data_IF_993997991938
#
_entry.id   IF_993997991938
#
_cell.length_a   1.000
_cell.length_b   1.000
_cell.length_c   1.000
_cell.angle_alpha   90.00
_cell.angle_beta   90.00
_cell.angle_gamma   90.00
#
_symmetry.space_group_name_H-M   'P 1'
#
loop_
_entity.id
_entity.type
_entity.pdbx_description
1 polymer ?
#
# COMPACT_ATOMS: atom_id res chain seq x y z
N UNK A 1 0.23 10.15 13.68
CA UNK A 1 0.45 11.55 12.66
C UNK A 1 0.20 11.31 11.50
N UNK A 2 -0.19 10.33 10.88
CA UNK A 2 -0.48 10.21 9.12
C UNK A 2 -1.61 10.24 8.57
N UNK A 3 -2.54 10.63 9.56
CA UNK A 3 -4.03 10.34 9.22
C UNK A 3 -4.55 11.37 7.98
N UNK A 4 -4.47 12.45 7.35
CA UNK A 4 -4.39 13.00 6.46
C UNK A 4 -4.16 12.15 5.57
N UNK A 5 -3.11 11.63 5.20
CA UNK A 5 -2.07 11.21 4.13
C UNK A 5 -2.89 9.83 4.01
N UNK A 6 -2.86 8.56 4.86
CA UNK A 6 -3.99 7.90 5.22
C UNK A 6 -5.07 7.77 4.54
N UNK A 7 -5.87 8.90 4.80
CA UNK A 7 -7.10 8.95 4.44
C UNK A 7 -6.94 9.50 2.64
N UNK A 8 -6.22 10.18 2.62
CA UNK A 8 -5.84 10.53 1.05
C UNK A 8 -5.47 9.12 0.30
N UNK A 9 -4.97 7.97 1.03
CA UNK A 9 -4.21 7.07 0.04
C UNK A 9 -5.59 6.11 0.01
N UNK A 10 -6.23 6.30 1.06
CA UNK A 10 -7.89 5.11 0.92
C UNK A 10 -8.91 5.85 0.20
N UNK A 11 -8.81 7.06 -0.01
CA UNK A 11 -10.09 7.66 -0.73
C UNK A 11 -9.62 7.60 -2.35
N UNK A 12 -7.91 7.07 -2.36
CA UNK A 12 -7.87 6.85 -3.87
C UNK A 12 -7.79 5.18 -4.01
N UNK A 13 -7.42 4.29 -2.66
CA UNK A 13 -8.39 2.83 -3.13
C UNK A 13 -9.75 2.56 -3.32
N UNK A 14 -10.09 3.31 -3.06
CA UNK A 14 -11.79 3.29 -2.95
C UNK A 14 -12.46 3.97 -4.24
N UNK A 15 -11.86 4.63 -5.32
CA UNK A 15 -11.78 5.20 -6.14
C UNK A 15 -11.23 4.22 -7.31
N UNK A 16 -10.15 3.24 -7.42
CA UNK A 16 -9.10 2.42 -8.34
C UNK A 16 -8.37 3.43 -9.04
N UNK A 17 -8.30 5.23 -7.74
CA UNK A 17 -6.88 5.49 -8.61
C UNK A 17 -5.73 5.12 -7.90
N UNK A 18 -5.24 3.84 -8.51
CA UNK A 18 -4.00 3.36 -7.97
C UNK A 18 -3.09 2.41 -9.13
N UNK A 19 -2.09 1.24 -8.75
CA UNK A 19 -1.53 1.21 -10.22
C UNK A 19 -0.20 0.14 -8.77
N UNK A 20 -0.42 -0.88 -9.05
CA UNK A 20 0.42 -2.07 -8.94
C UNK A 20 1.49 -1.86 -9.80
N UNK A 21 2.68 -2.24 -9.24
CA UNK A 21 3.92 -2.28 -9.93
C UNK A 21 4.05 -3.95 -10.01
N UNK A 22 4.65 -4.58 -10.93
CA UNK A 22 5.29 -5.75 -11.27
C UNK A 22 5.65 -6.18 -10.08
N UNK A 23 6.79 -5.93 -9.38
CA UNK A 23 7.09 -6.60 -8.06
C UNK A 23 6.12 -6.90 -6.84
N UNK A 24 5.05 -5.49 -7.05
CA UNK A 24 3.79 -5.91 -6.20
C UNK A 24 3.19 -7.18 -6.54
N UNK A 25 3.25 -7.42 -8.36
CA UNK A 25 2.03 -8.17 -8.39
C UNK A 25 2.82 -9.74 -7.87
N UNK A 26 4.38 -9.81 -8.47
CA UNK A 26 4.96 -11.08 -7.98
C UNK A 26 4.78 -11.57 -6.56
N UNK A 27 5.05 -10.25 -5.52
CA UNK A 27 5.50 -10.87 -4.07
C UNK A 27 4.00 -11.19 -3.76
N UNK A 28 3.06 -10.70 -4.34
CA UNK A 28 1.41 -11.00 -4.14
C UNK A 28 1.06 -12.43 -4.17
N UNK A 29 1.62 -12.94 -5.55
CA UNK A 29 1.56 -14.10 -5.97
C UNK A 29 2.16 -15.20 -4.86
N UNK A 30 3.69 -14.70 -4.49
CA UNK A 30 4.82 -15.34 -3.57
C UNK A 30 3.88 -15.81 -2.36
N UNK A 31 3.71 -14.85 -1.75
CA UNK A 31 2.36 -14.81 -0.47
C UNK A 31 1.36 -15.41 -0.80
N UNK A 32 0.81 -15.91 -2.02
CA UNK A 32 -0.75 -16.55 -1.96
C UNK A 32 -1.84 -15.25 -1.64
N UNK A 33 -1.47 -13.79 -1.69
CA UNK A 33 -2.61 -12.59 -1.28
C UNK A 33 -3.60 -12.59 -3.01
N UNK A 34 -4.80 -12.34 -2.33
CA UNK A 34 -5.32 -11.64 -3.54
C UNK A 34 -5.09 -9.92 -3.32
N UNK A 35 -5.89 -9.32 -4.62
CA UNK A 35 -5.42 -8.20 -4.93
C UNK A 35 -6.69 -7.40 -3.77
N UNK A 36 -7.86 -7.89 -3.79
CA UNK A 36 -8.43 -7.73 -2.23
C UNK A 36 -8.25 -7.59 -0.61
N UNK A 37 -7.15 -8.54 -0.55
CA UNK A 37 -6.41 -8.19 0.54
C UNK A 37 -5.53 -7.12 0.78
N UNK A 38 -4.73 -6.79 -0.12
CA UNK A 38 -4.21 -5.55 -0.54
C UNK A 38 -5.04 -4.50 0.02
N UNK A 39 -6.14 -4.36 -0.53
CA UNK A 39 -6.96 -3.07 -0.92
C UNK A 39 -7.90 -3.18 0.72
N UNK A 40 -8.16 -4.40 1.45
CA UNK A 40 -8.70 -4.41 2.64
C UNK A 40 -7.06 -3.75 3.66
N UNK A 41 -6.41 -4.06 4.17
CA UNK A 41 -5.16 -4.03 3.99
C UNK A 41 -4.83 -2.63 4.61
N UNK A 42 -5.10 -1.57 3.05
CA UNK A 42 -5.00 -0.66 3.34
C UNK A 42 -5.98 0.22 3.66
N UNK A 43 -6.79 -0.02 3.56
CA UNK A 43 -8.73 0.47 3.67
C UNK A 43 -8.87 0.41 5.26
N UNK A 44 -8.22 -0.76 5.97
CA UNK A 44 -8.57 -0.81 7.38
C UNK A 44 -7.08 -0.69 8.14
N UNK A 45 -6.23 -0.23 7.28
CA UNK A 45 -4.55 -0.56 8.69
C UNK A 45 -4.32 1.03 8.73
N UNK A 46 -3.11 1.25 9.43
CA UNK A 46 -2.36 1.91 9.70
C UNK A 46 -0.57 2.54 9.16
N UNK A 47 -0.39 3.74 9.14
CA UNK A 47 0.49 3.85 8.59
C UNK A 47 1.59 3.98 9.68
N UNK A 48 2.53 2.83 9.82
CA UNK A 48 3.54 2.49 10.92
C UNK A 48 4.62 3.41 10.69
N UNK A 49 5.41 3.76 9.12
CA UNK A 49 6.67 4.80 8.80
C UNK A 49 6.51 5.20 7.90
N UNK A 50 7.06 6.38 7.56
CA UNK A 50 6.99 7.14 6.35
C UNK A 50 8.75 7.05 5.94
N UNK A 51 9.12 7.01 4.80
CA UNK A 51 10.65 6.65 4.10
C UNK A 51 10.79 7.34 3.05
N UNK A 52 11.98 8.00 3.26
CA UNK A 52 12.31 8.82 1.89
C UNK A 52 13.29 8.21 1.32
N UNK A 53 12.87 8.29 0.04
CA UNK A 53 14.05 7.61 -1.36
C UNK A 53 15.07 8.51 -1.09
N UNK A 54 16.17 8.21 -1.25
CA UNK A 54 17.34 9.41 -1.47
C UNK A 54 17.63 9.83 -3.08
N UNK A 55 16.97 8.55 -3.72
CA UNK A 55 17.59 8.87 -5.30
C UNK A 55 16.96 10.32 -5.76
N UNK A 56 15.53 9.71 -5.63
CA UNK A 56 13.83 10.42 -5.88
C UNK A 56 13.51 11.65 -4.95
N UNK A 57 14.08 11.53 -3.76
CA UNK A 57 13.21 12.48 -2.62
C UNK A 57 11.99 12.10 -2.29
N UNK A 58 11.09 11.07 -3.34
CA UNK A 58 9.89 10.74 -3.19
C UNK A 58 9.65 10.14 -1.34
N UNK A 59 8.19 10.06 -1.29
CA UNK A 59 8.03 9.65 0.17
C UNK A 59 7.01 8.41 -0.22
N UNK A 60 7.92 7.16 0.60
CA UNK A 60 6.83 5.97 0.37
C UNK A 60 6.52 5.68 1.90
N UNK A 61 5.34 5.00 2.44
CA UNK A 61 4.58 4.56 3.14
C UNK A 61 4.18 3.09 3.53
N UNK A 62 4.74 2.75 4.66
CA UNK A 62 4.80 1.53 5.17
C UNK A 62 3.01 1.42 6.05
N UNK A 63 2.03 0.40 5.27
CA UNK A 63 0.85 0.25 5.73
C UNK A 63 0.90 -0.83 5.83
N UNK A 64 0.36 -1.29 7.56
CA UNK A 64 -0.15 -1.85 8.08
C UNK A 64 -1.36 -2.37 8.38
N UNK A 65 -1.51 -3.67 8.02
CA UNK A 65 -3.12 -3.93 7.95
C UNK A 65 -3.73 -5.15 8.04
N UNK A 66 -4.61 -5.61 7.71
CA UNK A 66 -5.11 -7.12 7.29
C UNK A 66 -5.67 -7.30 5.84
N UNK A 67 -5.55 -9.05 5.99
CA UNK A 67 -6.11 -9.60 4.62
C UNK A 67 -7.21 -9.80 4.70
N UNK A 68 -8.27 -10.27 3.85
CA UNK A 68 -9.71 -10.21 3.84
C UNK A 68 -9.85 -11.83 5.08
N UNK A 69 -9.00 -12.49 5.23
CA UNK A 69 -9.01 -13.59 6.19
C UNK A 69 -8.66 -13.31 7.63
N UNK A 70 -7.88 -11.76 7.65
CA UNK A 70 -7.58 -11.61 9.20
C UNK A 70 -6.12 -11.41 8.92
N UNK A 71 -5.23 -12.10 8.41
CA UNK A 71 -3.98 -12.54 8.54
C UNK A 71 -3.22 -10.89 8.32
N UNK A 72 -1.97 -10.66 9.01
CA UNK A 72 -1.27 -9.51 9.39
C UNK A 72 -1.05 -9.60 7.67
N UNK A 73 -0.76 -7.88 6.78
CA UNK A 73 -0.22 -7.97 5.88
C UNK A 73 0.28 -6.49 5.48
N UNK A 74 1.46 -6.36 5.01
CA UNK A 74 2.36 -5.13 5.37
C UNK A 74 2.26 -4.40 3.65
N UNK A 75 1.94 -3.26 3.17
CA UNK A 75 2.06 -3.03 1.70
C UNK A 75 2.96 -1.77 2.23
N UNK A 76 3.42 -1.32 1.22
CA UNK A 76 4.36 -0.24 0.87
C UNK A 76 3.89 0.45 -0.32
N UNK A 77 3.52 2.11 -0.22
CA UNK A 77 3.09 2.69 -1.32
C UNK A 77 3.78 4.17 -1.29
N UNK A 78 2.99 4.83 -2.40
CA UNK A 78 3.65 6.22 -2.84
C UNK A 78 2.93 7.07 -3.50
N UNK A 79 2.53 8.37 -3.24
CA UNK A 79 1.86 9.08 -3.87
C UNK A 79 2.46 9.25 -5.20
N UNK A 80 2.31 9.10 -6.50
CA UNK A 80 2.82 8.72 -7.78
C UNK A 80 2.34 10.60 -8.00
N UNK A 81 3.47 11.32 -9.26
CA UNK A 81 2.99 12.58 -9.11
C UNK A 81 1.68 12.75 -10.48
N UNK A 82 1.40 11.50 -10.99
CA UNK A 82 -0.21 12.00 -11.71
C UNK A 82 -1.39 11.62 -10.52
N UNK A 83 -1.12 11.51 -9.83
CA UNK A 83 -1.88 11.87 -8.08
C UNK A 83 -2.71 10.35 -7.98
N UNK A 84 -1.86 9.48 -8.85
CA UNK A 84 -2.58 7.69 -8.06
C UNK A 84 -1.90 7.71 -6.87
N UNK A 85 -1.94 6.53 -6.24
CA UNK A 85 -1.12 5.73 -5.67
C UNK A 85 -0.32 4.64 -6.16
N UNK A 86 0.50 4.40 -5.65
CA UNK A 86 1.60 3.44 -6.50
C UNK A 86 2.06 2.34 -5.38
N UNK A 87 1.42 1.51 -5.22
CA UNK A 87 1.78 0.15 -4.66
C UNK A 87 3.07 -0.46 -5.37
N UNK A 88 3.86 -0.45 -4.05
CA UNK A 88 5.70 -0.40 -4.83
C UNK A 88 5.72 -2.35 -4.23
N UNK A 89 5.28 -3.02 -3.49
CA UNK A 89 4.84 -4.23 -2.87
C UNK A 89 4.30 -4.61 -1.84
N UNK A 90 4.37 -5.79 -1.50
CA UNK A 90 2.83 -6.09 -0.18
C UNK A 90 3.80 -7.52 0.22
N UNK A 91 3.42 -7.93 1.46
CA UNK A 91 4.33 -8.86 1.94
C UNK A 91 2.91 -9.63 3.26
N UNK A 92 3.13 -10.63 3.46
CA UNK A 92 2.18 -11.26 4.39
C UNK A 92 3.29 -11.14 5.86
N UNK A 93 2.86 -11.21 7.06
CA UNK A 93 3.92 -11.17 8.45
C UNK A 93 4.02 -12.38 9.66
#
# INVERSE_FOLDING_TARGET
MFAAILEKIQDKILRQQYVMTIHADEEMDDDNLMLADVEQAILTGEIIERQKDRATAEYKYRIQGYSTDGDPVEVIVKLGSSGKVIIITVYAL
#
